data_IF_711328869264
#
_entry.id   IF_711328869264
#
_cell.length_a   1.000
_cell.length_b   1.000
_cell.length_c   1.000
_cell.angle_alpha   90.00
_cell.angle_beta   90.00
_cell.angle_gamma   90.00
#
_symmetry.space_group_name_H-M   'P 1'
#
loop_
_entity.id
_entity.type
_entity.pdbx_description
1 polymer ?
#
# COMPACT_ATOMS: atom_id res chain seq x y z
N UNK A 1 -13.00 6.74 -12.78
CA UNK A 1 -11.66 6.08 -11.83
C UNK A 1 -10.85 6.37 -12.43
N UNK A 2 -9.93 6.78 -11.43
CA UNK A 2 -8.35 7.38 -11.29
C UNK A 2 -7.78 6.11 -11.70
N UNK A 3 -6.60 6.73 -12.29
CA UNK A 3 -5.25 5.59 -12.84
C UNK A 3 -4.70 5.10 -12.57
N UNK A 4 -3.88 3.83 -12.56
CA UNK A 4 -2.58 3.43 -11.61
C UNK A 4 -1.02 4.73 -12.06
N UNK A 5 -0.25 4.94 -11.55
CA UNK A 5 0.77 5.85 -11.62
C UNK A 5 1.76 5.49 -12.99
N UNK A 6 1.37 4.67 -13.91
CA UNK A 6 1.60 3.87 -15.27
C UNK A 6 0.95 4.95 -16.28
N UNK A 7 -0.27 6.01 -15.72
CA UNK A 7 -1.25 5.96 -16.37
C UNK A 7 -2.14 5.65 -17.85
N UNK A 8 -1.52 4.09 -17.64
CA UNK A 8 -2.40 2.97 -18.94
C UNK A 8 -3.14 2.09 -18.05
N UNK A 9 -3.72 2.00 -16.75
CA UNK A 9 -5.02 1.18 -16.57
C UNK A 9 -5.84 2.13 -15.48
N UNK A 10 -7.15 1.72 -15.34
CA UNK A 10 -7.81 2.60 -14.48
C UNK A 10 -7.26 1.66 -12.49
N UNK A 11 -7.12 2.77 -11.67
CA UNK A 11 -7.31 2.39 -9.98
C UNK A 11 -8.65 1.96 -9.51
N UNK A 12 -8.37 2.04 -8.30
CA UNK A 12 -9.76 1.72 -7.67
C UNK A 12 -10.28 2.34 -6.87
N UNK A 13 -10.18 3.89 -6.88
CA UNK A 13 -10.33 4.64 -5.76
C UNK A 13 -11.75 4.87 -6.13
N UNK A 14 -12.82 4.35 -4.73
CA UNK A 14 -14.41 4.16 -4.89
C UNK A 14 -14.66 2.83 -5.88
N UNK A 15 -14.05 2.14 -5.74
CA UNK A 15 -14.66 0.50 -6.21
C UNK A 15 -13.57 -0.81 -5.86
N UNK A 16 -13.34 -0.19 -4.58
CA UNK A 16 -12.82 -1.30 -3.48
C UNK A 16 -13.57 -2.26 -3.56
N UNK A 17 -15.07 -2.25 -3.00
CA UNK A 17 -15.65 -3.76 -2.96
C UNK A 17 -15.65 -3.91 -4.34
N UNK A 18 -16.12 -2.96 -5.51
CA UNK A 18 -16.03 -4.46 -6.71
C UNK A 18 -14.43 -5.28 -6.92
N UNK A 19 -13.75 -4.13 -6.94
CA UNK A 19 -12.05 -4.68 -7.05
C UNK A 19 -11.73 -5.54 -6.65
N UNK A 20 -12.08 -5.95 -5.16
CA UNK A 20 -11.35 -6.84 -4.36
C UNK A 20 -12.45 -7.71 -4.25
N UNK A 21 -13.79 -7.92 -4.59
CA UNK A 21 -14.39 -9.17 -5.27
C UNK A 21 -14.22 -9.55 -6.06
N UNK A 22 -13.57 -9.12 -7.27
CA UNK A 22 -13.15 -9.61 -8.31
C UNK A 22 -11.80 -10.08 -8.18
N UNK A 23 -10.82 -9.34 -7.22
CA UNK A 23 -9.64 -9.97 -6.78
C UNK A 23 -9.74 -11.66 -6.14
N UNK A 24 -10.86 -11.26 -5.32
CA UNK A 24 -11.04 -12.84 -4.46
C UNK A 24 -11.71 -13.71 -5.70
N UNK A 25 -12.26 -13.66 -6.68
CA UNK A 25 -13.07 -14.34 -7.60
C UNK A 25 -12.16 -14.91 -8.65
N UNK A 26 -10.67 -14.20 -8.38
CA UNK A 26 -9.79 -14.36 -9.43
C UNK A 26 -8.58 -14.62 -8.65
N UNK A 27 -9.04 -15.56 -7.61
CA UNK A 27 -8.09 -16.28 -6.41
C UNK A 27 -6.88 -15.38 -6.48
N UNK A 28 -6.81 -14.58 -6.09
CA UNK A 28 -5.93 -13.53 -6.12
C UNK A 28 -5.07 -13.63 -4.20
N UNK A 29 -3.73 -13.48 -4.06
CA UNK A 29 -3.39 -13.70 -2.70
C UNK A 29 -2.94 -12.24 -2.24
N UNK A 30 -2.54 -11.23 -3.08
CA UNK A 30 -2.05 -10.22 -3.16
C UNK A 30 -2.07 -9.26 -3.36
N UNK A 31 -2.88 -7.93 -2.75
CA UNK A 31 -2.25 -6.13 -3.52
C UNK A 31 -1.70 -5.65 -3.32
N UNK A 32 -0.88 -5.05 -3.70
CA UNK A 32 -0.31 -4.02 -4.23
C UNK A 32 -0.61 -2.85 -4.23
N UNK A 33 -1.03 -1.98 -3.93
CA UNK A 33 -1.84 -0.68 -3.57
C UNK A 33 -1.36 0.82 -3.53
N UNK A 34 -1.38 1.16 -4.90
CA UNK A 34 -0.50 2.34 -4.86
C UNK A 34 -0.97 3.93 -5.05
N UNK A 35 -0.40 4.93 -5.20
CA UNK A 35 -0.55 6.07 -4.17
C UNK A 35 -0.79 7.37 -5.40
N UNK A 36 -0.56 6.81 -6.83
CA UNK A 36 -1.00 8.33 -7.79
C UNK A 36 -2.49 8.04 -7.87
N UNK A 37 -2.91 9.36 -8.28
CA UNK A 37 -3.92 9.83 -8.93
C UNK A 37 -5.13 9.99 -8.13
N UNK A 38 -3.97 10.47 -7.06
CA UNK A 38 -5.08 10.06 -5.71
C UNK A 38 -6.27 11.70 -5.21
N UNK A 39 -6.42 12.27 -6.31
CA UNK A 39 -7.67 13.37 -6.39
C UNK A 39 -7.49 14.19 -5.31
N UNK A 40 -6.15 13.82 -4.53
CA UNK A 40 -5.97 14.75 -3.01
C UNK A 40 -6.96 14.75 -2.13
N UNK A 41 -6.60 13.17 -2.05
CA UNK A 41 -7.53 12.56 -0.55
C UNK A 41 -6.32 11.85 -0.05
N UNK A 42 -6.63 12.35 1.87
CA UNK A 42 -5.33 11.55 2.43
C UNK A 42 -4.93 10.27 2.26
N UNK A 43 -3.98 9.65 2.47
CA UNK A 43 -3.73 8.60 2.30
C UNK A 43 -4.58 8.15 3.81
N UNK A 44 -4.72 8.23 4.89
CA UNK A 44 -5.61 7.93 5.84
C UNK A 44 -6.44 7.64 6.08
N UNK A 45 -7.42 8.21 4.41
CA UNK A 45 -8.97 8.17 3.91
C UNK A 45 -9.09 6.82 2.95
N UNK A 46 -7.98 6.83 2.11
CA UNK A 46 -7.69 6.25 0.62
C UNK A 46 -7.88 4.45 0.99
N UNK A 47 -7.07 4.32 1.35
CA UNK A 47 -6.47 2.91 2.31
C UNK A 47 -7.07 2.46 2.86
N UNK A 48 -8.04 2.52 4.64
CA UNK A 48 -8.90 2.06 4.96
C UNK A 48 -10.23 1.05 4.33
N UNK A 49 -10.69 1.86 3.34
CA UNK A 49 -11.88 1.12 2.44
C UNK A 49 -11.34 0.25 1.85
N UNK A 50 -10.05 0.33 1.20
CA UNK A 50 -9.60 -0.82 0.33
C UNK A 50 -9.35 -2.15 1.65
N UNK A 51 -8.88 -1.62 2.86
CA UNK A 51 -8.42 -2.63 3.60
C UNK A 51 -9.68 -3.55 4.05
N UNK A 52 -10.61 -2.89 4.35
CA UNK A 52 -12.16 -3.40 3.93
C UNK A 52 -12.73 -4.06 3.42
N UNK A 53 -12.85 -3.45 2.41
CA UNK A 53 -13.09 -4.54 1.32
C UNK A 53 -12.35 -5.72 0.95
N UNK A 54 -11.23 -5.79 1.03
CA UNK A 54 -10.27 -6.75 1.25
C UNK A 54 -10.36 -7.86 2.08
N UNK A 55 -10.98 -7.52 3.55
CA UNK A 55 -11.07 -8.68 4.55
C UNK A 55 -13.01 -8.64 4.39
N UNK A 56 -13.55 -8.01 3.54
CA UNK A 56 -14.65 -8.29 3.43
C UNK A 56 -15.09 -9.10 1.86
N UNK A 57 -14.03 -8.99 1.36
CA UNK A 57 -13.84 -10.01 0.03
C UNK A 57 -13.88 -11.79 -0.42
N UNK A 58 -14.26 -12.65 1.18
CA UNK A 58 -13.86 -13.68 1.38
C UNK A 58 -12.98 -14.74 0.76
N UNK A 59 -11.93 -13.69 0.34
CA UNK A 59 -10.26 -14.42 0.77
C UNK A 59 -9.83 -14.09 1.46
N UNK A 60 -8.44 -14.22 2.01
CA UNK A 60 -7.21 -13.39 2.85
C UNK A 60 -6.59 -13.08 1.92
N UNK A 61 -6.26 -11.85 1.53
CA UNK A 61 -6.12 -10.83 0.52
C UNK A 61 -4.36 -10.48 1.18
N UNK A 62 -3.28 -10.37 1.34
CA UNK A 62 -2.33 -9.76 1.41
C UNK A 62 -2.17 -8.25 1.16
N UNK A 63 -2.14 -7.39 2.10
CA UNK A 63 -1.93 -6.02 1.93
C UNK A 63 -1.04 -5.18 1.66
N UNK A 64 -0.59 -4.34 0.81
CA UNK A 64 0.97 -4.26 0.51
C UNK A 64 0.23 -2.55 0.14
N UNK A 65 0.64 -1.74 1.22
CA UNK A 65 0.03 -0.66 1.16
C UNK A 65 2.16 0.38 0.02
N UNK A 66 1.78 1.38 -1.03
CA UNK A 66 2.71 1.88 -1.75
C UNK A 66 2.11 3.31 -1.61
N UNK A 67 2.41 4.08 -0.88
CA UNK A 67 1.93 5.39 -0.32
C UNK A 67 3.37 5.82 -0.07
N UNK A 68 4.54 5.55 -0.75
CA UNK A 68 6.13 6.05 -0.27
C UNK A 68 6.28 7.09 0.62
N UNK A 69 6.40 6.24 1.62
CA UNK A 69 6.38 7.69 3.07
C UNK A 69 5.65 8.26 3.49
N UNK A 70 4.33 8.23 2.74
CA UNK A 70 3.50 9.68 3.16
C UNK A 70 2.69 9.72 4.12
N UNK A 71 2.85 10.85 4.95
CA UNK A 71 2.09 10.33 5.98
C UNK A 71 2.50 10.00 7.00
N UNK A 72 3.69 9.27 7.26
CA UNK A 72 4.03 8.52 8.22
C UNK A 72 3.60 6.77 7.96
N UNK A 73 3.58 6.17 7.13
CA UNK A 73 2.65 4.89 7.85
C UNK A 73 3.10 3.98 8.56
N UNK A 74 4.30 3.57 9.35
CA UNK A 74 4.83 3.33 10.29
C UNK A 74 3.89 3.61 11.66
N UNK A 75 3.67 5.04 11.49
CA UNK A 75 2.62 4.74 12.72
C UNK A 75 0.94 4.94 12.47
N UNK A 76 0.57 4.44 11.57
CA UNK A 76 -0.76 3.91 11.22
C UNK A 76 -1.57 2.76 11.14
N UNK A 77 -0.65 2.68 9.79
CA UNK A 77 -0.90 1.18 8.70
C UNK A 77 -1.25 0.22 9.15
N UNK A 78 -0.51 0.18 10.30
CA UNK A 78 -0.81 -1.58 11.23
C UNK A 78 -1.85 -2.15 11.11
N UNK A 79 -2.83 -1.22 11.29
CA UNK A 79 -4.26 -1.04 11.80
C UNK A 79 -4.89 -1.58 10.13
N UNK A 80 -4.50 -1.06 9.29
CA UNK A 80 -5.27 -0.82 7.63
C UNK A 80 -4.12 -2.13 6.61
N UNK A 81 -3.12 -2.33 6.85
CA UNK A 81 -2.62 -3.25 5.45
C UNK A 81 -1.58 -4.30 6.31
N UNK A 82 -1.01 -5.07 5.70
CA UNK A 82 0.11 -5.82 5.99
C UNK A 82 1.69 -5.88 6.05
N UNK A 83 1.84 -4.80 5.09
CA UNK A 83 3.14 -3.66 5.16
C UNK A 83 2.72 -2.17 4.25
N UNK A 84 3.83 -1.62 4.43
CA UNK A 84 3.71 -0.36 3.46
C UNK A 84 5.18 0.12 3.59
N UNK A 85 4.77 1.48 2.58
CA UNK A 85 6.27 1.49 1.93
C UNK A 85 6.66 2.48 2.74
N UNK A 86 7.95 2.91 3.00
CA UNK A 86 8.39 3.77 4.15
C UNK A 86 9.58 4.94 3.18
N UNK A 87 9.54 4.63 2.14
CA UNK A 87 10.00 5.72 1.16
C UNK A 87 9.78 5.78 -0.33
N UNK A 88 9.97 6.51 -0.92
CA UNK A 88 10.13 6.36 -3.07
C UNK A 88 10.02 5.61 -3.73
N UNK A 89 10.49 5.43 -4.85
CA UNK A 89 11.01 4.19 -5.33
C UNK A 89 12.32 3.90 -5.43
N UNK A 90 12.86 2.49 -5.60
CA UNK A 90 14.16 2.19 -5.48
C UNK A 90 14.63 2.57 -6.65
N UNK A 91 15.88 2.87 -6.58
CA UNK A 91 16.89 2.59 -8.14
C UNK A 91 18.13 1.66 -8.02
N UNK A 92 18.24 0.67 -9.60
CA UNK A 92 19.30 -0.08 -9.41
C UNK A 92 20.62 1.09 -9.22
N UNK A 93 21.16 1.31 -8.35
CA UNK A 93 22.51 1.92 -7.59
C UNK A 93 23.05 1.91 -6.32
N UNK A 94 23.91 2.10 -5.45
CA UNK A 94 24.14 2.07 -4.39
C UNK A 94 23.71 3.31 -3.39
N UNK A 95 23.27 4.37 -4.05
CA UNK A 95 23.42 5.58 -3.03
C UNK A 95 21.64 5.34 -3.04
N UNK A 96 20.74 4.88 -3.79
CA UNK A 96 19.45 4.94 -3.49
C UNK A 96 19.29 3.55 -2.35
N UNK A 97 20.35 2.59 -2.79
CA UNK A 97 19.94 1.49 -1.81
C UNK A 97 20.52 2.13 -0.16
N UNK A 98 21.56 2.44 -0.09
CA UNK A 98 22.09 3.05 1.42
C UNK A 98 20.93 4.27 1.79
N UNK A 99 20.25 4.88 1.18
CA UNK A 99 19.35 5.97 1.56
C UNK A 99 18.28 5.51 1.97
N UNK A 100 17.83 4.54 1.40
CA UNK A 100 16.86 3.50 1.47
C UNK A 100 16.85 3.02 3.02
N UNK A 101 17.61 2.14 2.98
CA UNK A 101 17.87 1.98 4.90
C UNK A 101 17.96 2.71 5.71
N UNK A 102 18.76 3.85 5.29
CA UNK A 102 18.60 4.68 6.20
C UNK A 102 17.72 5.67 6.76
N UNK A 103 16.90 5.74 5.59
CA UNK A 103 15.14 6.44 5.98
C UNK A 103 14.12 5.51 6.43
N UNK A 104 14.70 4.09 6.48
CA UNK A 104 14.18 3.06 6.79
C UNK A 104 13.97 2.73 8.21
N UNK A 105 15.50 2.87 8.85
CA UNK A 105 15.61 2.27 10.07
C UNK A 105 14.97 3.01 11.26
N UNK A 106 14.76 4.29 10.79
CA UNK A 106 14.15 5.05 11.69
C UNK A 106 12.68 4.59 12.09
N UNK A 107 12.35 3.80 11.69
CA UNK A 107 10.85 3.34 11.80
C UNK A 107 10.76 1.54 12.53
N UNK A 108 11.92 1.33 12.85
CA UNK A 108 12.42 0.00 13.34
C UNK A 108 11.29 -1.02 14.60
N UNK A 109 11.40 0.23 15.25
CA UNK A 109 10.28 -0.14 16.12
C UNK A 109 8.93 -0.33 15.70
N UNK A 110 8.13 -0.09 14.84
CA UNK A 110 7.16 -0.39 14.34
C UNK A 110 6.70 -1.56 13.57
N UNK A 111 7.61 -1.75 13.25
CA UNK A 111 7.63 -3.41 12.04
C UNK A 111 7.61 -4.52 13.51
N UNK A 112 6.83 -5.51 12.74
CA UNK A 112 6.59 -6.54 13.64
C UNK A 112 5.29 -7.89 12.96
N UNK A 113 5.02 -8.87 13.74
CA UNK A 113 4.01 -9.38 13.54
C UNK A 113 2.59 -9.32 12.83
N UNK A 114 2.60 -9.36 11.24
CA UNK A 114 1.20 -8.74 11.19
C UNK A 114 1.05 -7.34 10.35
N UNK A 115 2.22 -6.52 10.65
CA UNK A 115 2.81 -4.99 9.96
C UNK A 115 4.12 -5.01 9.46
N UNK A 116 4.86 -5.11 8.62
CA UNK A 116 5.77 -4.64 8.18
C UNK A 116 6.12 -3.20 7.22
N UNK A 117 7.03 -3.00 8.03
CA UNK A 117 8.32 -1.80 6.94
C UNK A 117 8.78 -2.72 5.52
N UNK A 118 8.09 -2.09 4.49
CA UNK A 118 8.52 -2.01 3.00
C UNK A 118 9.10 -1.60 2.03
N UNK A 119 9.75 -1.71 1.02
CA UNK A 119 10.39 -1.56 0.10
C UNK A 119 9.39 -1.68 -1.35
#
# INVERSE_FOLDING_TARGET
RNLTCSKRMPGSLGHEIQDAKTFASWGVDYLKYDNCENNGISVRERYPPMSEALLNSGRPIFFSMCEWGWEDPAIWAKSVGNSWRTTGDIEDNWNSMTTIIDANDKWASYAGPGGWNGK
#
